data_IF_468970762103
#
_entry.id   IF_468970762103
#
_cell.length_a   1.000
_cell.length_b   1.000
_cell.length_c   1.000
_cell.angle_alpha   90.00
_cell.angle_beta   90.00
_cell.angle_gamma   90.00
#
_symmetry.space_group_name_H-M   'P 1'
#
loop_
_entity.id
_entity.type
_entity.pdbx_description
1 polymer ?
#
# COMPACT_ATOMS: atom_id res chain seq x y z
N UNK A 1 -12.34 20.16 18.64
CA UNK A 1 -11.01 19.00 19.12
C UNK A 1 -12.02 17.66 18.01
N UNK A 2 -10.83 17.19 17.32
CA UNK A 2 -11.82 16.19 16.72
C UNK A 2 -11.00 15.15 16.66
N UNK A 3 -12.36 14.43 17.78
CA UNK A 3 -12.50 13.02 17.63
C UNK A 3 -11.83 11.93 16.63
N UNK A 4 -10.97 11.83 16.02
CA UNK A 4 -10.22 11.07 15.38
C UNK A 4 -10.71 10.06 15.66
N UNK A 5 -11.63 9.00 14.89
CA UNK A 5 -12.37 8.03 15.25
C UNK A 5 -10.58 6.66 15.15
N UNK A 6 -10.59 6.76 16.51
CA UNK A 6 -9.44 4.92 16.98
C UNK A 6 -9.28 4.35 15.88
N UNK A 7 -10.39 3.98 14.76
CA UNK A 7 -10.48 2.97 14.06
C UNK A 7 -9.30 3.38 12.92
N UNK A 8 -8.36 2.85 12.61
CA UNK A 8 -7.28 2.87 11.26
C UNK A 8 -8.50 2.86 9.94
N UNK A 9 -8.91 4.00 8.97
CA UNK A 9 -9.56 3.53 8.24
C UNK A 9 -8.72 2.49 6.57
N UNK A 10 -7.81 3.45 6.73
CA UNK A 10 -6.71 2.69 5.90
C UNK A 10 -5.98 1.36 6.54
N UNK A 11 -6.02 1.03 7.59
CA UNK A 11 -5.78 -0.74 8.03
C UNK A 11 -6.82 -1.63 7.28
N UNK A 12 -7.92 -1.15 7.49
CA UNK A 12 -9.54 -2.15 6.90
C UNK A 12 -9.12 -2.92 5.76
N UNK A 13 -8.78 -1.65 4.49
CA UNK A 13 -9.19 -1.72 3.18
C UNK A 13 -7.73 -2.48 2.26
N UNK A 14 -6.23 -2.67 3.59
CA UNK A 14 -5.45 -3.00 3.27
C UNK A 14 -5.61 -4.90 3.51
N UNK A 15 -6.49 -5.07 4.33
CA UNK A 15 -6.58 -6.53 4.70
C UNK A 15 -7.32 -7.06 3.83
N UNK A 16 -6.41 -8.08 3.34
CA UNK A 16 -6.72 -8.96 1.69
C UNK A 16 -6.48 -8.50 0.75
N UNK A 17 -6.03 -7.30 0.59
CA UNK A 17 -5.69 -6.79 -0.97
C UNK A 17 -4.07 -6.68 -0.88
N UNK A 18 -3.57 -5.86 0.49
CA UNK A 18 -1.94 -5.50 0.01
C UNK A 18 -1.50 -6.39 1.07
N UNK A 19 -0.01 -7.24 0.27
CA UNK A 19 1.08 -7.17 1.69
C UNK A 19 1.86 -6.40 2.26
N UNK A 20 2.73 -6.85 3.15
CA UNK A 20 3.37 -5.82 4.14
C UNK A 20 4.62 -4.97 2.89
N UNK A 21 4.83 -5.85 2.01
CA UNK A 21 6.24 -5.01 1.18
C UNK A 21 5.17 -3.97 0.16
N UNK A 22 4.10 -4.04 0.10
CA UNK A 22 3.60 -3.20 -1.11
C UNK A 22 3.00 -1.71 0.21
N UNK A 23 3.08 -2.09 1.26
CA UNK A 23 2.66 -0.82 2.32
C UNK A 23 4.02 -0.09 2.89
N UNK A 24 4.89 -0.62 2.77
CA UNK A 24 6.09 -0.54 2.87
C UNK A 24 6.86 0.19 1.37
N UNK A 25 6.30 -0.07 0.15
CA UNK A 25 6.53 1.23 -0.57
C UNK A 25 5.98 1.80 -0.97
N UNK A 26 4.72 2.14 -0.13
CA UNK A 26 3.48 2.79 -0.11
C UNK A 26 3.73 4.09 0.54
N UNK A 27 4.67 3.97 1.65
CA UNK A 27 5.12 4.75 3.07
C UNK A 27 6.88 5.37 2.10
N UNK A 28 7.25 4.62 2.00
CA UNK A 28 8.64 5.20 1.21
C UNK A 28 8.70 6.17 -0.12
N UNK A 29 7.14 5.72 -0.92
CA UNK A 29 7.06 6.78 -1.97
C UNK A 29 6.43 8.26 -1.31
N UNK A 30 5.67 8.08 0.33
CA UNK A 30 5.41 9.45 0.77
C UNK A 30 6.74 10.09 1.38
N UNK A 31 8.13 9.41 1.02
CA UNK A 31 9.41 10.01 1.78
C UNK A 31 8.94 9.40 3.23
N UNK A 32 8.73 8.11 4.16
CA UNK A 32 9.17 8.14 5.04
C UNK A 32 10.16 7.13 5.56
N UNK A 33 10.63 6.95 6.36
CA UNK A 33 11.56 6.40 6.88
C UNK A 33 11.19 4.54 7.67
N UNK A 34 10.89 3.99 6.57
CA UNK A 34 10.40 2.72 6.54
C UNK A 34 11.85 1.51 6.99
N UNK A 35 11.76 1.37 8.25
CA UNK A 35 12.53 0.30 8.66
C UNK A 35 11.81 -1.77 8.43
N UNK A 36 12.75 -2.22 8.13
CA UNK A 36 12.76 -3.71 7.85
C UNK A 36 11.84 -4.16 8.60
N UNK A 37 11.96 -3.97 10.03
CA UNK A 37 10.88 -4.94 10.82
C UNK A 37 9.74 -3.77 11.27
N UNK A 38 9.55 -2.95 10.39
CA UNK A 38 7.90 -2.45 10.78
C UNK A 38 7.34 -3.29 10.49
N UNK A 39 5.97 -3.37 11.43
CA UNK A 39 4.44 -4.28 11.38
C UNK A 39 3.58 -3.08 10.56
N UNK A 40 2.82 -4.12 9.94
CA UNK A 40 1.53 -3.40 8.92
C UNK A 40 1.20 -2.03 9.47
N UNK A 41 0.84 -2.40 11.07
CA UNK A 41 -0.28 -1.47 12.18
C UNK A 41 0.85 -0.37 11.89
N UNK A 42 1.90 -0.55 12.44
CA UNK A 42 3.24 1.00 12.29
C UNK A 42 3.22 1.39 11.15
N UNK A 43 3.37 0.91 9.59
CA UNK A 43 3.02 1.33 8.82
C UNK A 43 1.69 2.38 7.88
N UNK A 44 0.98 1.91 8.09
CA UNK A 44 -0.57 2.16 7.87
C UNK A 44 -0.45 3.56 9.15
N UNK A 45 -0.09 3.01 10.55
CA UNK A 45 -0.06 4.53 11.40
C UNK A 45 0.59 5.87 10.66
N UNK A 46 2.29 5.05 10.54
CA UNK A 46 2.92 6.42 9.68
C UNK A 46 1.98 7.17 8.48
N UNK A 47 1.57 6.66 7.85
CA UNK A 47 1.03 7.23 6.61
C UNK A 47 0.10 8.29 7.08
N UNK A 48 -0.87 7.55 8.34
CA UNK A 48 -2.00 8.47 8.53
C UNK A 48 -1.71 9.58 9.17
N UNK A 49 -0.36 9.37 9.60
CA UNK A 49 0.21 10.65 10.75
C UNK A 49 0.52 11.50 9.88
N UNK A 50 0.94 11.11 8.72
CA UNK A 50 1.23 13.06 7.50
C UNK A 50 0.22 13.66 7.65
N UNK A 51 0.63 15.20 7.97
CA UNK A 51 -0.23 16.58 7.54
C UNK A 51 -1.08 16.12 6.48
N UNK A 52 -1.00 16.21 5.21
CA UNK A 52 -1.09 15.74 4.06
C UNK A 52 -1.60 14.62 3.87
N UNK A 53 -2.18 13.48 4.59
CA UNK A 53 -2.59 12.90 4.54
C UNK A 53 -4.08 12.74 4.15
N UNK A 54 -4.10 11.79 2.83
CA UNK A 54 -5.71 12.23 1.90
C UNK A 54 -5.66 10.21 1.49
N UNK A 55 -6.47 10.31 2.45
CA UNK A 55 -7.63 8.62 2.47
C UNK A 55 -7.83 7.83 0.67
N UNK A 56 -8.11 8.60 0.33
CA UNK A 56 -8.36 8.47 -1.46
C UNK A 56 -6.98 8.24 -2.12
N UNK A 57 -5.99 9.04 -2.16
CA UNK A 57 -4.90 9.64 -2.81
C UNK A 57 -4.00 7.80 -1.52
N UNK A 58 -4.03 7.82 -0.74
CA UNK A 58 -3.44 6.79 -0.31
C UNK A 58 -3.54 5.82 -1.14
N UNK A 59 -4.97 5.20 -0.58
CA UNK A 59 -6.00 3.77 -1.51
C UNK A 59 -5.52 3.89 -2.66
N UNK A 60 -5.71 4.77 -3.97
CA UNK A 60 -5.13 4.85 -5.05
C UNK A 60 -3.58 4.54 -5.56
N UNK A 61 -3.16 4.88 -4.60
CA UNK A 61 -1.36 5.06 -4.76
C UNK A 61 -0.85 3.38 -4.77
N UNK A 62 -2.06 2.68 -3.15
CA UNK A 62 -1.50 1.60 -3.09
C UNK A 62 -2.00 0.68 -3.88
N UNK A 63 -3.15 1.01 -4.73
CA UNK A 63 -4.25 0.01 -5.62
C UNK A 63 -2.90 0.17 -7.08
N UNK A 64 -2.56 1.00 -7.32
CA UNK A 64 -1.39 1.26 -8.54
C UNK A 64 -0.55 0.27 -8.23
N UNK A 65 -0.03 0.36 -6.99
CA UNK A 65 1.31 -0.56 -6.44
C UNK A 65 0.84 -1.92 -6.72
N UNK A 66 -0.16 -2.02 -6.14
CA UNK A 66 -0.42 -4.30 -5.71
C UNK A 66 -0.77 -4.36 -7.77
N UNK A 67 -1.64 -3.33 -8.17
CA UNK A 67 -1.64 -3.83 -9.41
C UNK A 67 -0.91 -3.63 -10.41
N UNK A 68 0.51 -2.76 -10.59
CA UNK A 68 1.97 -2.73 -11.27
C UNK A 68 2.44 -4.71 -10.57
N UNK A 69 2.48 -4.84 -9.52
CA UNK A 69 3.15 -5.86 -9.24
C UNK A 69 2.55 -7.51 -9.80
N UNK A 70 0.92 -7.05 -10.25
CA UNK A 70 -0.05 -8.35 -10.61
C UNK A 70 -0.03 -8.19 -12.23
N UNK A 71 0.49 -6.78 -12.54
CA UNK A 71 0.52 -6.56 -14.05
C UNK A 71 1.59 -7.66 -14.62
N UNK A 72 2.93 -7.30 -13.20
CA UNK A 72 4.49 -7.92 -14.02
C UNK A 72 3.96 -9.17 -14.09
N UNK A 73 4.01 -9.97 -12.67
CA UNK A 73 3.13 -11.22 -12.57
C UNK A 73 2.48 -11.99 -13.63
N UNK A 74 1.62 -11.27 -14.01
CA UNK A 74 1.10 -11.50 -15.40
C UNK A 74 1.64 -10.83 -16.78
N UNK A 75 2.01 -10.46 -16.54
CA UNK A 75 3.36 -10.48 -18.21
C UNK A 75 4.40 -11.46 -18.26
N UNK A 76 5.08 -11.88 -16.95
CA UNK A 76 6.43 -12.75 -17.09
C UNK A 76 5.01 -14.36 -17.18
N UNK A 77 3.50 -14.56 -17.00
CA UNK A 77 2.68 -16.04 -17.42
C UNK A 77 2.41 -15.83 -19.03
N UNK A 78 2.01 -14.29 -19.33
CA UNK A 78 1.35 -14.38 -20.71
C UNK A 78 2.25 -14.69 -22.07
N UNK A 79 3.88 -14.40 -21.53
CA UNK A 79 4.81 -14.11 -22.45
C UNK A 79 5.06 -15.93 -22.86
N UNK A 80 4.48 -16.72 -22.19
CA UNK A 80 4.84 -18.63 -22.48
C UNK A 80 3.31 -19.28 -23.77
N UNK A 81 2.77 -18.57 -23.76
CA UNK A 81 1.34 -18.96 -24.65
C UNK A 81 1.01 -18.10 -26.01
N UNK A 82 2.06 -17.32 -26.08
CA UNK A 82 1.48 -16.52 -27.66
C UNK A 82 2.87 -17.56 -28.70
N UNK A 83 2.82 -18.94 -28.67
CA UNK A 83 3.39 -19.30 -29.96
C UNK A 83 2.79 -20.41 -30.61
N UNK A 84 1.18 -20.07 -31.56
CA UNK A 84 1.23 -21.23 -31.89
C UNK A 84 0.75 -20.35 -33.43
#
# INVERSE_FOLDING_TARGET
MSDRPSNNPFGDYFKGKARKEDLRLLAEELNFNVGDNMKIADLSKLITTHPDYDEEFSKNLLTIIVEDRKLREQQELGSRTTGI
#
